data_IF_906087196865
#
_entry.id   IF_906087196865
#
_cell.length_a   1.000
_cell.length_b   1.000
_cell.length_c   1.000
_cell.angle_alpha   90.00
_cell.angle_beta   90.00
_cell.angle_gamma   90.00
#
_symmetry.space_group_name_H-M   'P 1'
#
loop_
_entity.id
_entity.type
_entity.pdbx_description
1 polymer ?
#
# COMPACT_ATOMS: atom_id res chain seq x y z
N UNK A 1 0.10 -4.16 27.99
CA UNK A 1 -1.11 -4.23 27.00
C UNK A 1 0.12 -2.62 26.26
N UNK A 2 0.48 -3.41 24.92
CA UNK A 2 0.96 -2.19 23.95
C UNK A 2 0.59 -1.03 23.71
N UNK A 3 0.82 0.26 23.98
CA UNK A 3 -0.04 1.15 23.66
C UNK A 3 0.65 1.28 21.88
N UNK A 4 -0.44 1.34 21.40
CA UNK A 4 -0.40 1.46 19.87
C UNK A 4 0.06 2.99 19.88
N UNK A 5 1.00 3.30 19.15
CA UNK A 5 1.73 4.75 19.06
C UNK A 5 0.32 5.50 18.35
N UNK A 6 0.18 7.18 18.59
CA UNK A 6 -0.79 7.81 17.80
C UNK A 6 -0.93 7.72 16.28
N UNK A 7 -2.29 7.95 15.71
CA UNK A 7 -2.18 7.67 14.68
C UNK A 7 -1.75 9.02 13.62
N UNK A 8 -0.77 9.45 12.64
CA UNK A 8 -0.34 10.89 12.26
C UNK A 8 -1.32 11.13 11.51
N UNK A 9 -2.07 10.29 10.34
CA UNK A 9 -2.72 10.43 9.37
C UNK A 9 -3.86 11.45 10.80
N UNK A 10 -4.17 13.29 9.82
CA UNK A 10 -5.19 14.01 9.94
C UNK A 10 -6.41 13.93 9.20
N UNK A 11 -6.15 13.32 7.90
CA UNK A 11 -7.28 13.13 7.15
C UNK A 11 -7.47 11.96 6.75
N UNK A 12 -8.66 11.10 6.64
CA UNK A 12 -8.94 10.13 6.44
C UNK A 12 -8.98 9.99 4.80
N UNK A 13 -8.67 9.43 3.69
CA UNK A 13 -8.63 9.42 2.24
C UNK A 13 -10.02 8.13 2.37
N UNK A 14 -11.17 8.47 1.78
CA UNK A 14 -11.70 7.42 2.13
C UNK A 14 -11.93 6.41 0.58
N UNK A 15 -11.46 7.21 -0.51
CA UNK A 15 -11.26 6.43 -1.65
C UNK A 15 -9.42 6.74 -2.16
N UNK A 16 -8.72 5.89 -2.26
CA UNK A 16 -7.72 5.72 -2.95
C UNK A 16 -7.65 5.04 -4.55
N UNK A 17 -6.58 5.54 -4.99
CA UNK A 17 -6.40 4.67 -6.73
C UNK A 17 -4.79 3.75 -6.17
N UNK A 18 -5.40 2.40 -6.25
CA UNK A 18 -3.67 1.51 -6.18
C UNK A 18 -3.12 1.86 -6.79
N UNK A 19 -1.37 1.42 -6.46
CA UNK A 19 -0.21 1.63 -7.16
C UNK A 19 -0.07 0.72 -8.38
N UNK A 20 -0.12 0.96 -9.42
CA UNK A 20 0.08 -0.36 -10.48
C UNK A 20 1.24 0.08 -11.65
N UNK A 21 1.99 -0.68 -11.92
CA UNK A 21 2.96 -0.72 -12.81
C UNK A 21 2.57 -0.45 -13.99
N UNK A 22 3.06 0.19 -14.63
CA UNK A 22 2.80 0.74 -16.15
C UNK A 22 1.31 1.44 -16.34
N UNK A 23 0.96 1.74 -15.43
CA UNK A 23 -0.09 2.12 -15.33
C UNK A 23 -0.41 3.69 -14.83
N UNK A 24 -0.38 3.72 -13.12
CA UNK A 24 -0.20 4.46 -12.44
C UNK A 24 1.04 5.94 -12.50
N UNK A 25 1.64 6.00 -13.39
CA UNK A 25 2.10 7.42 -14.39
C UNK A 25 1.90 8.69 -14.04
N UNK A 26 2.36 9.34 -14.01
CA UNK A 26 2.24 10.85 -13.65
C UNK A 26 1.06 11.43 -15.11
N UNK A 27 1.02 11.24 -15.48
CA UNK A 27 -0.40 10.96 -16.73
C UNK A 27 -1.56 10.46 -16.51
N UNK A 28 -1.60 9.74 -16.07
CA UNK A 28 -2.85 8.56 -15.54
C UNK A 28 -3.00 9.27 -14.68
N UNK A 29 -2.38 9.72 -13.48
CA UNK A 29 -2.23 10.39 -12.12
C UNK A 29 -3.64 11.90 -11.95
N UNK A 30 -2.56 12.39 -13.56
CA UNK A 30 -3.34 13.96 -13.65
C UNK A 30 -4.76 13.68 -14.47
N UNK A 31 -5.14 12.44 -15.08
CA UNK A 31 -6.70 12.17 -15.52
C UNK A 31 -7.49 11.87 -14.39
N UNK A 32 -6.89 11.50 -13.76
CA UNK A 32 -7.72 11.15 -12.16
C UNK A 32 -7.70 12.26 -11.43
N UNK A 33 -7.20 13.02 -11.01
CA UNK A 33 -7.19 14.36 -10.44
C UNK A 33 -8.08 15.07 -11.07
N UNK A 34 -8.11 15.09 -12.21
CA UNK A 34 -9.41 15.90 -12.81
C UNK A 34 -10.83 15.23 -12.51
N UNK A 35 -10.66 14.29 -12.47
CA UNK A 35 -11.77 13.38 -12.17
C UNK A 35 -12.56 13.68 -10.64
N UNK A 36 -11.24 13.35 -9.93
CA UNK A 36 -11.06 13.39 -8.41
C UNK A 36 -10.65 14.21 -7.87
N UNK A 37 -10.78 15.33 -7.13
CA UNK A 37 -10.08 15.91 -6.29
C UNK A 37 -10.00 15.49 -4.85
N UNK A 38 -10.46 14.47 -4.58
CA UNK A 38 -10.31 13.95 -3.33
C UNK A 38 -9.62 12.66 -2.94
N UNK A 39 -9.40 11.82 -3.86
CA UNK A 39 -9.20 10.72 -4.32
C UNK A 39 -7.23 10.62 -3.92
N UNK A 40 -6.76 9.62 -3.16
CA UNK A 40 -5.34 9.52 -3.04
C UNK A 40 -4.74 8.85 -3.88
N UNK A 41 -4.09 9.87 -4.83
CA UNK A 41 -2.72 8.92 -5.97
C UNK A 41 -2.14 8.38 -5.41
N UNK A 42 -1.72 7.62 -5.96
CA UNK A 42 -0.52 6.29 -5.84
C UNK A 42 0.64 7.11 -6.79
N UNK A 43 1.68 6.90 -6.61
CA UNK A 43 3.06 6.60 -7.69
C UNK A 43 2.91 4.69 -7.83
N UNK A 44 3.86 4.37 -9.17
CA UNK A 44 3.97 3.25 -9.22
C UNK A 44 4.61 2.74 -7.97
N UNK A 45 5.29 1.66 -7.94
CA UNK A 45 6.17 0.80 -7.07
C UNK A 45 7.52 1.57 -7.11
N UNK A 46 8.28 2.27 -6.51
CA UNK A 46 9.42 2.56 -7.08
C UNK A 46 10.63 1.83 -5.66
N UNK A 47 11.58 1.31 -6.55
CA UNK A 47 12.47 0.35 -5.69
C UNK A 47 13.78 1.42 -4.79
N UNK A 48 13.71 1.45 -3.77
CA UNK A 48 14.34 2.19 -2.44
C UNK A 48 15.72 1.90 -2.89
N UNK A 49 16.41 1.58 -3.62
CA UNK A 49 17.73 1.36 -3.64
C UNK A 49 17.99 1.64 -4.75
N UNK A 50 16.97 1.83 -6.17
CA UNK A 50 17.38 2.57 -7.16
C UNK A 50 17.09 3.64 -7.43
N UNK A 51 16.12 4.64 -6.00
CA UNK A 51 15.92 6.24 -6.16
C UNK A 51 17.42 6.45 -5.06
N UNK A 52 17.88 5.88 -4.46
CA UNK A 52 18.77 6.54 -3.52
C UNK A 52 20.18 6.36 -3.91
N UNK A 53 20.47 5.40 -5.01
CA UNK A 53 21.80 5.27 -6.18
C UNK A 53 21.66 6.26 -6.93
N UNK A 54 20.31 6.40 -7.85
CA UNK A 54 20.53 7.24 -8.78
C UNK A 54 20.38 8.91 -8.68
N UNK A 55 21.59 9.51 -10.18
CA UNK A 55 21.61 10.84 -10.04
C UNK A 55 20.07 11.73 -10.96
N UNK A 56 19.23 10.53 -10.95
CA UNK A 56 18.61 11.14 -12.02
C UNK A 56 16.97 10.97 -11.23
N UNK A 57 16.84 11.44 -9.76
CA UNK A 57 15.51 11.30 -9.06
C UNK A 57 14.29 11.62 -9.67
N UNK A 58 14.36 13.11 -10.20
CA UNK A 58 13.16 13.16 -11.60
C UNK A 58 12.80 12.22 -11.95
N UNK A 59 13.34 11.68 -12.34
CA UNK A 59 12.66 9.88 -13.50
C UNK A 59 11.87 9.12 -12.51
N UNK A 60 11.98 9.25 -11.10
CA UNK A 60 11.07 8.57 -10.39
C UNK A 60 10.28 9.15 -9.31
N UNK A 61 10.52 10.49 -9.05
CA UNK A 61 9.69 10.98 -8.61
C UNK A 61 8.63 12.64 -8.96
N UNK A 62 9.07 12.83 -10.15
CA UNK A 62 8.14 13.52 -10.84
C UNK A 62 6.73 13.58 -10.45
N UNK A 63 6.03 14.55 -10.33
CA UNK A 63 4.15 14.68 -10.14
C UNK A 63 4.00 16.44 -9.98
N UNK A 64 2.69 16.31 -10.61
CA UNK A 64 2.53 17.77 -10.59
C UNK A 64 2.09 18.39 -9.38
N UNK A 65 1.98 19.57 -9.00
CA UNK A 65 1.64 19.99 -7.75
C UNK A 65 -0.11 20.01 -7.65
N UNK A 66 -0.90 19.96 -9.01
CA UNK A 66 -2.14 19.19 -9.09
C UNK A 66 -2.39 18.01 -8.34
N UNK A 67 -1.29 17.35 -8.67
CA UNK A 67 -1.75 15.74 -8.35
C UNK A 67 -2.11 15.24 -6.41
N UNK A 68 -1.82 16.35 -5.88
CA UNK A 68 -2.06 16.64 -4.34
C UNK A 68 -3.27 15.93 -3.94
N UNK A 69 -3.44 14.97 -2.93
CA UNK A 69 -3.06 14.54 -2.40
C UNK A 69 -2.02 13.07 -3.23
N UNK A 70 -1.35 12.99 -3.05
CA UNK A 70 -0.39 12.02 -3.64
C UNK A 70 0.60 10.84 -2.30
N UNK A 71 0.46 9.65 -2.44
CA UNK A 71 1.48 9.00 -1.68
C UNK A 71 2.34 8.30 -2.62
N UNK A 72 3.40 8.31 -2.05
CA UNK A 72 4.98 7.14 -3.37
C UNK A 72 4.81 5.75 -2.48
N UNK A 73 5.12 4.98 -3.10
CA UNK A 73 4.95 3.87 -2.66
C UNK A 73 6.69 2.81 -3.07
N UNK A 74 7.14 2.92 -1.80
CA UNK A 74 8.32 2.48 -2.32
C UNK A 74 8.35 0.52 -1.85
N UNK A 75 9.26 0.04 -2.73
CA UNK A 75 10.10 -1.63 -2.43
C UNK A 75 11.33 -1.39 -2.12
N UNK A 76 11.64 -2.78 -1.22
CA UNK A 76 13.19 -2.48 -0.66
C UNK A 76 12.43 -3.45 0.60
N UNK A 77 13.77 -3.78 1.12
CA UNK A 77 14.14 -4.80 2.39
C UNK A 77 15.04 -4.27 3.29
N UNK A 78 16.19 -3.08 2.84
CA UNK A 78 16.72 -2.74 3.88
C UNK A 78 16.40 -1.41 4.69
N UNK A 79 16.28 -1.04 6.25
CA UNK A 79 16.14 -0.48 6.27
C UNK A 79 17.02 1.25 6.50
N UNK A 80 18.25 0.94 6.43
CA UNK A 80 19.35 2.09 5.89
C UNK A 80 18.65 2.49 4.56
N UNK A 81 18.38 2.09 3.61
CA UNK A 81 18.34 2.33 2.25
C UNK A 81 16.81 3.26 2.45
N UNK A 82 15.70 2.46 3.22
CA UNK A 82 14.69 3.25 3.24
C UNK A 82 14.70 4.31 3.72
N UNK A 83 15.83 4.50 4.97
CA UNK A 83 15.70 5.78 5.46
C UNK A 83 16.17 6.97 4.81
N UNK A 84 16.79 6.93 4.21
CA UNK A 84 17.01 7.62 2.41
C UNK A 84 16.13 8.03 1.95
N UNK A 85 15.38 6.94 1.42
CA UNK A 85 14.19 7.01 0.46
C UNK A 85 13.15 8.03 0.94
N UNK A 86 13.01 7.70 2.63
CA UNK A 86 12.02 8.72 3.03
C UNK A 86 12.03 10.04 3.60
N UNK A 87 13.87 10.36 3.51
CA UNK A 87 14.02 11.75 3.54
C UNK A 87 13.73 12.63 2.56
N UNK A 88 13.84 11.69 1.25
CA UNK A 88 13.73 12.04 -0.11
C UNK A 88 12.64 12.33 -0.47
N UNK A 89 11.61 11.46 0.02
CA UNK A 89 10.10 11.60 -0.08
C UNK A 89 9.45 12.84 0.74
N UNK A 90 9.97 12.95 1.51
CA UNK A 90 9.43 14.37 2.31
C UNK A 90 10.42 15.69 1.82
N UNK A 91 11.32 15.83 1.57
CA UNK A 91 11.99 16.95 0.70
C UNK A 91 11.38 16.94 -0.85
N UNK A 92 10.94 15.86 -1.58
CA UNK A 92 10.52 16.39 -2.69
C UNK A 92 9.06 17.00 -2.82
N UNK A 93 8.43 16.58 -1.42
CA UNK A 93 6.78 17.30 -1.27
C UNK A 93 6.32 16.44 -1.55
N UNK A 94 5.97 14.83 -1.17
CA UNK A 94 4.77 13.70 -0.81
C UNK A 94 3.86 13.51 0.03
N UNK A 95 2.81 13.51 0.49
CA UNK A 95 1.57 13.51 1.49
C UNK A 95 1.55 12.38 2.05
N UNK A 96 2.31 11.36 1.15
CA UNK A 96 2.07 10.19 2.39
C UNK A 96 3.15 9.20 1.74
N UNK A 97 4.11 8.35 2.68
CA UNK A 97 4.96 7.59 2.22
C UNK A 97 4.05 6.14 2.33
N UNK A 98 3.89 5.00 1.03
CA UNK A 98 3.34 3.83 1.67
C UNK A 98 4.83 2.66 1.34
N UNK A 99 4.39 1.67 2.06
CA UNK A 99 5.77 0.74 1.88
C UNK A 99 4.63 -0.78 1.33
N UNK A 100 5.27 -1.52 0.04
CA UNK A 100 4.80 -2.82 -0.53
C UNK A 100 5.33 -4.10 -0.10
N UNK A 101 4.10 -4.69 0.49
CA UNK A 101 4.52 -6.05 1.14
C UNK A 101 3.39 -7.13 0.31
N UNK A 102 3.06 -6.96 -0.74
CA UNK A 102 1.66 -7.37 -1.22
C UNK A 102 2.30 -7.49 -2.75
N UNK A 103 3.63 -7.20 -3.57
CA UNK A 103 3.84 -7.33 -4.83
C UNK A 103 4.14 -8.82 -5.05
N UNK A 104 3.55 -10.26 -5.87
CA UNK A 104 3.75 -11.25 -5.92
C UNK A 104 5.19 -11.32 -7.46
N UNK A 105 5.21 -10.39 -7.65
CA UNK A 105 6.65 -10.38 -8.84
C UNK A 105 7.39 -11.37 -8.93
N UNK A 106 7.94 -12.11 -9.50
CA UNK A 106 9.34 -12.95 -9.36
C UNK A 106 10.18 -12.19 -9.28
N UNK A 107 10.36 -11.00 -10.25
CA UNK A 107 11.63 -10.16 -9.62
C UNK A 107 11.86 -9.61 -8.69
N UNK A 108 10.81 -9.22 -8.27
CA UNK A 108 10.10 -8.57 -6.33
C UNK A 108 10.74 -9.66 -5.67
N UNK A 109 10.11 -10.58 -5.76
CA UNK A 109 10.20 -11.39 -4.85
C UNK A 109 11.50 -12.23 -4.93
N UNK A 110 12.66 -12.09 -5.47
CA UNK A 110 13.96 -12.59 -5.82
C UNK A 110 14.55 -11.03 -5.50
N UNK A 111 14.25 -10.20 -4.73
CA UNK A 111 14.96 -8.95 -4.85
C UNK A 111 14.78 -8.84 -2.65
N UNK A 112 14.02 -10.31 -2.66
CA UNK A 112 13.55 -9.72 -1.40
C UNK A 112 12.81 -9.17 -0.02
N UNK A 113 12.20 -8.44 -1.38
CA UNK A 113 10.64 -7.56 -0.97
C UNK A 113 9.07 -7.59 -1.82
N UNK A 114 8.37 -7.27 -1.62
CA UNK A 114 7.14 -7.33 -1.36
C UNK A 114 6.05 -8.65 -1.07
N UNK A 115 5.73 -9.39 -1.27
CA UNK A 115 4.64 -10.45 -0.95
C UNK A 115 5.49 -11.28 0.10
N UNK A 116 6.60 -11.30 -0.03
CA UNK A 116 7.43 -12.14 0.62
C UNK A 116 7.91 -11.74 1.70
N UNK A 117 8.33 -10.44 2.43
CA UNK A 117 7.97 -9.84 3.30
C UNK A 117 7.11 -10.01 4.25
N UNK A 118 5.71 -10.43 3.99
CA UNK A 118 4.63 -10.79 4.95
C UNK A 118 5.20 -12.45 5.94
N UNK A 119 6.18 -13.26 5.30
CA UNK A 119 6.86 -14.14 6.27
C UNK A 119 7.82 -13.69 7.45
N UNK A 120 8.26 -11.97 7.33
CA UNK A 120 9.33 -11.79 8.11
C UNK A 120 8.31 -10.43 8.64
N UNK A 121 7.67 -10.40 9.47
CA UNK A 121 6.60 -8.97 10.14
C UNK A 121 8.33 -8.20 10.87
N UNK A 122 8.99 -8.61 11.59
CA UNK A 122 9.97 -8.34 12.23
C UNK A 122 10.99 -7.24 11.41
N UNK A 123 11.32 -8.00 10.36
CA UNK A 123 11.93 -7.06 8.96
C UNK A 123 10.94 -6.39 8.83
N UNK A 124 9.91 -6.35 8.17
CA UNK A 124 8.82 -5.44 8.03
C UNK A 124 8.24 -4.25 9.02
N UNK A 125 8.99 -4.96 10.53
CA UNK A 125 8.67 -3.54 11.51
C UNK A 125 9.49 -2.51 11.16
N UNK A 126 11.02 -3.03 11.55
CA UNK A 126 12.51 -2.75 11.11
C UNK A 126 12.16 -1.59 9.75
N UNK A 127 11.62 -1.84 8.99
CA UNK A 127 11.54 -1.15 7.76
C UNK A 127 10.38 0.35 7.77
N UNK A 128 9.56 -0.14 8.65
CA UNK A 128 8.67 0.65 9.46
C UNK A 128 8.98 1.79 10.14
N UNK A 129 9.82 1.36 10.96
CA UNK A 129 10.26 2.19 12.22
C UNK A 129 11.60 3.24 11.54
N UNK A 130 12.06 2.43 10.46
CA UNK A 130 13.21 3.37 9.76
C UNK A 130 12.35 4.68 8.91
N UNK A 131 11.36 4.16 8.61
CA UNK A 131 10.63 5.01 7.35
C UNK A 131 9.81 6.15 8.38
N UNK A 132 9.40 5.85 9.46
CA UNK A 132 8.94 6.50 10.40
C UNK A 132 9.11 7.62 11.44
N UNK A 133 10.86 7.00 11.59
CA UNK A 133 11.70 7.90 12.27
C UNK A 133 12.89 9.07 11.30
N UNK A 134 12.69 8.59 10.11
CA UNK A 134 13.40 9.60 9.11
C UNK A 134 12.34 10.49 8.01
N UNK A 135 10.96 10.77 8.31
CA UNK A 135 10.14 11.65 8.17
C UNK A 135 9.45 11.79 8.41
N UNK A 136 8.66 13.17 8.59
CA UNK A 136 7.23 13.51 9.65
C UNK A 136 6.14 13.04 8.39
N UNK A 137 6.14 12.57 7.24
CA UNK A 137 4.81 11.84 6.68
C UNK A 137 4.35 10.60 6.91
N UNK A 138 2.73 10.59 7.27
CA UNK A 138 2.48 9.19 7.58
C UNK A 138 3.06 7.81 6.91
N UNK A 139 3.23 6.86 7.16
CA UNK A 139 3.67 5.81 6.58
C UNK A 139 2.91 4.59 7.08
N UNK A 140 2.25 4.55 5.82
CA UNK A 140 1.52 3.36 5.64
C UNK A 140 1.72 2.03 4.76
N UNK A 141 1.43 0.77 4.36
CA UNK A 141 1.55 -0.28 4.04
C UNK A 141 0.02 -0.64 3.42
N UNK A 142 1.14 -1.50 2.10
CA UNK A 142 -0.32 -2.15 1.41
C UNK A 142 0.35 -3.59 1.10
N UNK A 143 -0.25 -4.30 1.70
CA UNK A 143 -0.02 -6.44 2.05
C UNK A 143 -1.27 -6.82 1.34
N UNK A 144 -0.76 -8.45 1.62
CA UNK A 144 -1.90 -9.32 1.04
C UNK A 144 -2.60 -9.93 2.74
N UNK A 145 -3.24 -11.09 2.28
CA UNK A 145 -4.07 -11.68 3.45
C UNK A 145 -2.94 -13.05 3.89
N UNK A 146 -2.34 -13.58 3.16
CA UNK A 146 -1.20 -14.01 3.47
C UNK A 146 -0.66 -14.15 2.13
N UNK A 147 0.37 -15.37 2.58
CA UNK A 147 1.38 -16.12 1.14
C UNK A 147 1.19 -17.87 1.16
N UNK A 148 1.43 -18.24 0.10
CA UNK A 148 1.18 -19.38 -0.22
C UNK A 148 0.18 -19.84 1.04
N UNK A 149 0.73 -20.92 1.82
CA UNK A 149 0.27 -22.03 2.85
C UNK A 149 0.51 -21.17 4.32
N UNK A 150 0.96 -19.77 3.80
CA UNK A 150 0.76 -18.93 5.14
C UNK A 150 -0.23 -18.02 5.24
N UNK A 151 -1.35 -18.19 5.48
CA UNK A 151 -2.63 -17.87 5.50
C UNK A 151 -3.86 -17.79 6.40
N UNK A 152 -3.04 -18.20 7.46
CA UNK A 152 -3.99 -18.54 8.41
C UNK A 152 -4.31 -16.94 9.28
N UNK A 153 -5.73 -16.74 9.61
CA UNK A 153 -6.35 -15.46 10.57
C UNK A 153 -5.45 -15.07 11.78
N UNK A 154 -4.69 -15.66 12.37
CA UNK A 154 -3.24 -15.87 13.41
C UNK A 154 -2.05 -15.08 13.16
N UNK A 155 -1.92 -15.66 11.60
CA UNK A 155 -0.55 -14.97 11.29
C UNK A 155 -0.78 -13.64 10.85
N UNK A 156 -2.05 -13.61 10.19
CA UNK A 156 -1.97 -12.54 9.36
C UNK A 156 -2.72 -11.38 10.92
N UNK A 157 -2.50 -11.11 11.69
CA UNK A 157 -3.69 -10.64 12.57
C UNK A 157 -1.96 -10.46 13.59
N UNK A 158 -1.08 -11.49 13.78
CA UNK A 158 0.11 -10.93 13.92
C UNK A 158 0.87 -9.74 13.34
N UNK A 159 1.49 -10.55 12.51
CA UNK A 159 1.56 -9.18 11.28
C UNK A 159 1.48 -8.41 11.29
N UNK A 160 -0.03 -7.69 10.83
CA UNK A 160 -0.52 -6.39 11.64
C UNK A 160 -0.36 -6.15 12.55
N UNK A 161 -0.43 -6.67 13.98
CA UNK A 161 0.09 -6.01 14.89
C UNK A 161 1.23 -5.57 15.30
N UNK A 162 2.30 -6.69 14.50
CA UNK A 162 3.91 -6.12 14.80
C UNK A 162 3.90 -4.74 14.54
N UNK A 163 3.46 -4.66 12.86
CA UNK A 163 3.95 -4.15 12.11
C UNK A 163 3.03 -2.50 12.16
N UNK A 164 2.18 -2.44 13.12
CA UNK A 164 1.22 -1.28 14.19
C UNK A 164 2.10 -0.84 14.95
N UNK A 165 2.73 -1.39 15.73
CA UNK A 165 3.60 -1.40 16.79
C UNK A 165 5.04 -0.48 16.93
N UNK A 166 5.57 -1.01 15.20
CA UNK A 166 6.58 -0.42 14.40
C UNK A 166 5.98 1.25 13.78
N UNK A 167 4.50 1.30 14.09
CA UNK A 167 3.88 2.98 14.19
C UNK A 167 3.84 2.97 12.42
N UNK A 168 3.43 2.03 11.71
CA UNK A 168 2.51 1.79 10.64
C UNK A 168 0.88 2.41 11.50
N UNK A 169 0.54 3.58 10.16
CA UNK A 169 -0.60 4.86 10.17
C UNK A 169 -1.77 4.15 9.75
N UNK A 170 -1.86 3.38 8.59
CA UNK A 170 -2.71 2.80 7.86
C UNK A 170 -2.13 1.28 7.05
N UNK A 171 -3.56 0.37 7.35
CA UNK A 171 -3.26 -1.00 6.35
C UNK A 171 -4.02 -1.01 5.04
N UNK A 172 -3.51 -1.13 3.78
CA UNK A 172 -4.55 -1.73 2.60
C UNK A 172 -4.10 -2.63 2.38
N UNK A 173 -5.35 -3.59 2.88
CA UNK A 173 -5.06 -4.97 2.63
C UNK A 173 -6.14 -5.29 1.41
N UNK A 174 -5.24 -6.10 0.24
CA UNK A 174 -5.51 -6.88 -0.74
C UNK A 174 -6.00 -8.27 -0.23
N UNK A 175 -7.41 -8.25 -0.46
CA UNK A 175 -8.23 -9.43 0.33
C UNK A 175 -7.84 -10.74 -0.47
N UNK A 176 -6.67 -11.00 -1.28
CA UNK A 176 -6.25 -12.00 -1.79
C UNK A 176 -4.86 -12.62 -0.92
N UNK A 177 -5.05 -13.80 -0.96
CA UNK A 177 -2.84 -14.28 -0.60
C UNK A 177 -2.45 -14.17 -1.62
N UNK A 178 -1.28 -14.34 -1.62
CA UNK A 178 -0.63 -14.24 -2.66
C UNK A 178 0.02 -15.58 -3.04
N UNK A 179 0.63 -16.51 -4.13
CA UNK A 179 0.65 -17.31 -4.30
C UNK A 179 2.48 -16.97 -5.07
N UNK A 180 3.48 -17.58 -4.91
CA UNK A 180 4.98 -16.86 -5.04
C UNK A 180 5.35 -17.74 -6.17
N UNK A 181 5.08 -18.94 -6.78
CA UNK A 181 5.54 -19.92 -7.69
C UNK A 181 4.58 -20.70 -7.67
N UNK A 182 4.50 -21.02 -9.22
CA UNK A 182 3.33 -21.06 -10.64
C UNK A 182 2.32 -19.91 -10.69
N UNK A 183 2.32 -19.01 -10.36
CA UNK A 183 1.09 -18.02 -10.52
C UNK A 183 2.04 -16.57 -10.94
N UNK A 184 1.68 -15.89 -12.21
CA UNK A 184 2.44 -14.48 -12.40
C UNK A 184 1.36 -13.62 -11.94
N UNK A 185 2.03 -12.53 -11.78
CA UNK A 185 1.29 -11.63 -11.13
C UNK A 185 -0.22 -11.37 -11.51
N UNK A 186 -0.25 -11.01 -12.75
CA UNK A 186 -2.05 -10.88 -13.40
C UNK A 186 -2.65 -12.66 -12.64
N UNK A 187 -2.46 -13.41 -13.02
CA UNK A 187 -3.04 -14.42 -12.03
C UNK A 187 -3.50 -14.38 -10.74
N UNK A 188 -2.43 -13.84 -9.67
CA UNK A 188 -2.17 -13.58 -8.27
C UNK A 188 -3.34 -12.84 -7.94
N UNK A 189 -3.78 -11.79 -9.36
CA UNK A 189 -5.18 -10.82 -8.68
C UNK A 189 -6.21 -11.37 -8.94
N UNK A 190 -6.02 -12.40 -9.93
CA UNK A 190 -7.87 -13.41 -10.45
C UNK A 190 -7.90 -15.05 -9.40
N UNK A 191 -6.90 -15.33 -9.44
CA UNK A 191 -7.09 -17.23 -9.40
C UNK A 191 -7.17 -17.26 -7.84
N UNK A 192 -6.55 -16.69 -6.93
CA UNK A 192 -6.81 -16.58 -5.42
C UNK A 192 -8.21 -16.05 -5.05
N UNK A 193 -8.96 -16.94 -4.47
CA UNK A 193 -10.42 -16.42 -4.08
C UNK A 193 -9.96 -15.23 -3.17
N UNK A 194 -11.21 -14.07 -3.13
CA UNK A 194 -11.72 -13.06 -2.44
C UNK A 194 -12.11 -13.63 -1.27
N UNK A 195 -11.59 -12.62 -0.14
CA UNK A 195 -11.82 -13.16 0.76
C UNK A 195 -11.76 -11.73 1.75
N UNK A 196 -13.13 -11.32 1.75
CA UNK A 196 -13.47 -9.81 2.62
C UNK A 196 -13.67 -10.39 4.10
N UNK A 197 -14.35 -11.47 4.49
CA UNK A 197 -14.41 -11.82 5.61
C UNK A 197 -13.61 -11.98 6.54
N UNK A 198 -11.97 -12.49 6.15
CA UNK A 198 -10.91 -12.33 7.21
C UNK A 198 -10.41 -11.03 7.40
N UNK A 199 -11.02 -9.82 6.12
CA UNK A 199 -10.23 -8.89 6.75
C UNK A 199 -11.39 -7.41 7.49
N UNK A 200 -12.76 -8.04 7.31
CA UNK A 200 -13.88 -7.89 8.35
C UNK A 200 -13.00 -7.85 9.55
N UNK A 201 -12.78 -9.75 9.56
CA UNK A 201 -12.27 -10.11 11.10
C UNK A 201 -11.33 -9.49 11.75
N UNK A 202 -10.56 -8.54 10.50
CA UNK A 202 -9.04 -8.20 11.33
C UNK A 202 -9.53 -6.41 11.74
N UNK A 203 -9.86 -5.96 11.08
CA UNK A 203 -10.49 -4.91 11.69
C UNK A 203 -11.39 -4.62 13.05
N UNK A 204 -12.08 -5.79 12.85
CA UNK A 204 -13.03 -5.58 14.28
C UNK A 204 -12.24 -6.25 15.32
N UNK A 205 -11.06 -7.03 15.01
CA UNK A 205 -10.21 -7.45 16.07
C UNK A 205 -8.73 -6.44 16.37
N UNK A 206 -8.88 -5.50 15.53
CA UNK A 206 -8.19 -4.16 15.33
C UNK A 206 -8.63 -2.78 15.42
N UNK A 207 -9.98 -2.31 15.97
CA UNK A 207 -11.10 -1.10 15.72
C UNK A 207 -10.10 -0.03 16.04
N UNK A 208 -8.87 0.10 16.31
CA UNK A 208 -8.55 1.11 16.28
C UNK A 208 -7.07 1.76 15.16
N UNK A 209 -7.03 0.32 14.27
CA UNK A 209 -6.43 0.61 13.14
C UNK A 209 -6.92 1.06 12.12
N UNK A 210 -6.48 2.13 11.42
CA UNK A 210 -7.17 2.47 9.98
C UNK A 210 -7.00 1.65 9.00
N UNK A 211 -7.68 0.45 8.57
CA UNK A 211 -8.10 -0.52 7.41
C UNK A 211 -8.52 -0.20 6.21
N UNK A 212 -8.07 0.21 5.42
CA UNK A 212 -8.47 0.41 3.63
C UNK A 212 -8.07 -1.23 2.90
N UNK A 213 -9.94 -1.60 2.43
CA UNK A 213 -9.87 -2.80 1.57
C UNK A 213 -9.88 -2.71 0.17
N UNK A 214 -9.10 -3.62 -0.08
CA UNK A 214 -8.36 -3.62 -2.16
C UNK A 214 -9.07 -4.89 -1.96
N UNK A 215 -9.13 -5.12 -3.53
CA UNK A 215 -9.47 -5.73 -4.27
C UNK A 215 -11.12 -6.28 -4.97
N UNK A 216 -11.14 -6.64 -6.09
CA UNK A 216 -12.58 -7.28 -6.69
C UNK A 216 -13.31 -5.70 -6.72
N UNK A 217 -13.51 -4.80 -5.82
CA UNK A 217 -14.51 -3.31 -6.63
C UNK A 217 -14.09 -3.08 -7.48
N UNK A 218 -15.10 -2.93 -8.33
CA UNK A 218 -15.79 -2.35 -9.46
C UNK A 218 -16.11 -1.57 -9.62
N UNK A 219 -17.46 -0.87 -9.12
CA UNK A 219 -18.32 0.07 -8.98
C UNK A 219 -18.21 1.12 -7.83
N UNK A 220 -18.49 2.21 -8.31
CA UNK A 220 -19.03 3.10 -6.47
C UNK A 220 -19.76 2.64 -5.53
N UNK A 221 -21.11 1.67 -6.08
CA UNK A 221 -22.22 1.20 -4.65
C UNK A 221 -21.33 -0.13 -3.94
N UNK A 222 -20.55 -0.47 -4.85
CA UNK A 222 -20.27 -1.46 -4.22
C UNK A 222 -19.01 -1.26 -2.94
N UNK A 223 -18.32 -0.17 -3.23
CA UNK A 223 -16.89 0.73 -2.78
C UNK A 223 -17.95 1.58 -1.63
N UNK A 224 -19.18 2.02 -1.64
CA UNK A 224 -20.03 2.15 -0.33
C UNK A 224 -20.39 1.75 0.39
N UNK A 225 -20.63 0.74 -0.22
CA UNK A 225 -21.14 -0.92 0.96
C UNK A 225 -19.76 -1.15 1.69
N UNK A 226 -18.98 -1.00 1.44
CA UNK A 226 -17.22 -1.36 1.93
C UNK A 226 -17.15 -0.65 2.81
N UNK A 227 -16.70 1.10 3.10
CA UNK A 227 -16.98 1.77 3.35
C UNK A 227 -18.14 1.47 4.75
N UNK A 228 -18.89 0.91 4.88
CA UNK A 228 -19.89 0.13 6.25
C UNK A 228 -18.34 -0.59 7.55
N UNK A 229 -17.62 -1.37 6.09
CA UNK A 229 -17.19 -2.31 7.45
C UNK A 229 -15.33 -1.65 7.46
N UNK A 230 -15.14 -0.54 6.88
CA UNK A 230 -13.55 -0.24 6.36
C UNK A 230 -13.82 1.42 6.67
N UNK A 231 -11.88 1.60 6.97
CA UNK A 231 -12.35 3.13 7.02
C UNK A 231 -11.61 3.84 5.74
N UNK A 232 -10.98 2.94 4.23
CA UNK A 232 -11.25 3.42 3.00
C UNK A 232 -11.39 2.09 2.07
N UNK A 233 -11.10 2.58 0.99
CA UNK A 233 -11.38 1.62 -0.11
C UNK A 233 -10.28 2.04 -0.99
N UNK A 234 -9.40 1.15 -1.41
CA UNK A 234 -8.16 1.00 -3.05
C UNK A 234 -8.81 0.71 -3.66
N UNK A 235 -9.12 0.98 -5.01
CA UNK A 235 -9.26 0.86 -6.37
C UNK A 235 -8.10 0.55 -7.28
N UNK A 236 -8.16 -0.27 -8.20
CA UNK A 236 -7.21 -0.53 -9.10
C UNK A 236 -7.64 -0.65 -10.69
N UNK A 237 -7.50 -1.87 -11.27
CA UNK A 237 -7.59 -2.31 -12.49
C UNK A 237 -9.26 -1.52 -13.15
N UNK A 238 -10.38 -1.41 -11.84
CA UNK A 238 -11.45 -0.92 -12.50
C UNK A 238 -11.28 0.36 -12.92
N UNK A 239 -10.81 1.08 -11.83
CA UNK A 239 -10.85 2.78 -12.07
C UNK A 239 -9.79 3.20 -13.59
N UNK A 240 -8.43 2.33 -13.71
CA UNK A 240 -7.49 2.53 -14.58
C UNK A 240 -8.62 2.06 -16.05
N UNK A 241 -9.75 0.85 -16.04
CA UNK A 241 -10.32 0.67 -17.29
C UNK A 241 -11.09 1.52 -17.50
N UNK A 242 -12.18 2.10 -16.47
CA UNK A 242 -12.95 2.89 -16.96
C UNK A 242 -13.04 4.38 -15.93
N UNK A 243 -11.95 4.74 -16.14
CA UNK A 243 -11.67 5.93 -15.23
C UNK A 243 -13.30 7.20 -15.08
N UNK A 244 -13.74 7.29 -15.91
CA UNK A 244 -14.93 7.98 -15.99
C UNK A 244 -15.99 7.51 -14.91
N UNK A 245 -16.57 5.96 -14.66
CA UNK A 245 -17.66 5.51 -13.88
C UNK A 245 -16.98 6.05 -12.52
N UNK A 246 -16.13 6.44 -12.27
CA UNK A 246 -15.90 7.28 -10.40
C UNK A 246 -15.42 8.44 -10.23
N UNK A 247 -16.47 9.82 -11.26
CA UNK A 247 -16.31 10.54 -10.97
C UNK A 247 -17.98 11.15 -9.96
#
# INVERSE_FOLDING_TARGET
MDSIKPNSIKNIHKLSIAPMMDCTDKHFRMIMRKISSKALLYTEMIVAQSLVYTNKKENFLDFNDEEHPISIQFGGDDPKILKEAARVAQDWGYDEINFNVGCPSPRVCSGNFGASLMKEPEKVAKCIESLKNNSNLPVTIKHRIGVDNDDSFVNLNNFVRIVANAGADRFTVHARKAILKGLNPKQNRTIPPLNYDVVKKLKKSNPKLLIEINGGLTDIDESLKALNDFDGVMIGRSIYKHPLRWS
#
